data_IF_022185705635
#
_entry.id   IF_022185705635
#
_cell.length_a   1.000
_cell.length_b   1.000
_cell.length_c   1.000
_cell.angle_alpha   90.00
_cell.angle_beta   90.00
_cell.angle_gamma   90.00
#
_symmetry.space_group_name_H-M   'P 1'
#
loop_
_entity.id
_entity.type
_entity.pdbx_description
1 polymer ?
#
# COMPACT_ATOMS: atom_id res chain seq x y z
N UNK A 1 -27.56 -6.41 20.93
CA UNK A 1 -26.25 -6.32 19.72
C UNK A 1 -25.89 -4.53 19.54
N UNK A 2 -26.63 -3.66 19.88
CA UNK A 2 -25.65 -2.85 20.04
C UNK A 2 -24.50 -2.69 21.00
N UNK A 3 -24.79 -3.19 21.80
CA UNK A 3 -23.55 -3.34 23.01
C UNK A 3 -23.03 -4.31 23.11
N UNK A 4 -22.84 -5.59 22.59
CA UNK A 4 -22.14 -6.61 22.09
C UNK A 4 -21.07 -6.31 20.93
N UNK A 5 -21.50 -5.52 20.10
CA UNK A 5 -20.90 -4.75 19.05
C UNK A 5 -19.59 -3.57 19.82
N UNK A 6 -19.68 -2.80 20.75
CA UNK A 6 -19.02 -1.95 20.71
C UNK A 6 -18.03 -2.51 22.17
N UNK A 7 -18.77 -3.32 23.19
CA UNK A 7 -17.99 -4.24 23.66
C UNK A 7 -16.97 -4.69 23.06
N UNK A 8 -17.36 -5.59 21.86
CA UNK A 8 -16.12 -6.17 20.95
C UNK A 8 -15.37 -5.76 20.28
N UNK A 9 -15.75 -4.34 19.66
CA UNK A 9 -14.52 -3.21 19.05
C UNK A 9 -13.88 -2.91 19.90
N UNK A 10 -13.74 -2.42 20.92
CA UNK A 10 -13.32 -2.01 22.28
C UNK A 10 -12.05 -3.24 22.74
N UNK A 11 -12.70 -4.29 22.90
CA UNK A 11 -11.76 -5.56 23.42
C UNK A 11 -10.84 -5.82 21.83
N UNK A 12 -11.18 -5.31 20.69
CA UNK A 12 -10.36 -5.80 19.49
C UNK A 12 -9.56 -4.70 19.21
N UNK A 13 -9.94 -3.45 19.32
CA UNK A 13 -8.78 -2.39 19.17
C UNK A 13 -7.65 -2.77 20.22
N UNK A 14 -7.98 -2.87 21.39
CA UNK A 14 -6.84 -3.14 22.60
C UNK A 14 -6.14 -3.54 22.36
N UNK A 15 -6.58 -5.24 22.30
CA UNK A 15 -5.75 -6.58 22.18
C UNK A 15 -5.13 -6.76 20.96
N UNK A 16 -5.47 -6.47 19.79
CA UNK A 16 -5.29 -6.85 18.05
C UNK A 16 -3.67 -5.92 18.35
N UNK A 17 -3.77 -4.63 18.48
CA UNK A 17 -2.58 -3.83 18.12
C UNK A 17 -0.95 -4.34 18.39
N UNK A 18 -1.40 -5.72 18.95
CA UNK A 18 0.08 -6.68 19.85
C UNK A 18 0.08 -7.88 19.12
N UNK A 19 -1.19 -8.69 18.44
CA UNK A 19 -1.42 -9.83 18.37
C UNK A 19 -0.53 -10.28 16.99
N UNK A 20 -0.66 -9.42 15.80
CA UNK A 20 -0.93 -9.94 14.21
C UNK A 20 0.95 -9.66 13.86
N UNK A 21 1.59 -10.31 14.45
CA UNK A 21 2.76 -10.82 14.03
C UNK A 21 3.51 -10.87 12.27
N UNK A 22 4.26 -10.60 12.09
CA UNK A 22 4.81 -10.99 10.92
C UNK A 22 4.73 -12.52 9.96
N UNK A 23 5.19 -13.10 11.11
CA UNK A 23 4.99 -14.69 10.70
C UNK A 23 3.73 -15.53 10.73
N UNK A 24 2.61 -14.49 11.06
CA UNK A 24 1.18 -15.02 10.41
C UNK A 24 0.89 -14.52 9.42
N UNK A 25 1.41 -13.15 8.68
CA UNK A 25 0.88 -12.71 7.23
C UNK A 25 1.84 -13.59 6.60
N UNK A 26 2.87 -14.05 7.01
CA UNK A 26 3.53 -14.73 6.00
C UNK A 26 3.24 -16.26 5.60
N UNK A 27 2.90 -16.73 7.16
CA UNK A 27 2.46 -17.69 6.70
C UNK A 27 1.02 -18.00 6.26
N UNK A 28 0.37 -17.40 6.45
CA UNK A 28 -1.26 -16.96 5.48
C UNK A 28 -1.02 -16.79 3.86
N UNK A 29 -0.36 -15.67 3.63
CA UNK A 29 0.39 -15.60 2.44
C UNK A 29 0.62 -16.96 1.45
N UNK A 30 1.96 -17.40 1.88
CA UNK A 30 2.52 -19.07 1.70
C UNK A 30 1.24 -20.10 1.20
N UNK A 31 0.41 -19.78 2.23
CA UNK A 31 -0.88 -21.00 2.01
C UNK A 31 -1.95 -20.22 1.01
N UNK A 32 -2.43 -19.32 1.11
CA UNK A 32 -3.26 -18.39 0.08
C UNK A 32 -2.71 -17.40 -1.22
N UNK A 33 -1.72 -17.19 -1.11
CA UNK A 33 -0.89 -16.83 -1.93
C UNK A 33 -1.42 -16.42 -3.86
N UNK A 34 -1.87 -17.64 -4.28
CA UNK A 34 -2.89 -17.90 -5.59
C UNK A 34 -4.24 -16.78 -5.73
N UNK A 35 -4.51 -16.68 -4.31
CA UNK A 35 -5.87 -15.63 -4.40
C UNK A 35 -5.17 -14.46 -4.24
N UNK A 36 -4.36 -13.70 -4.56
CA UNK A 36 -3.45 -12.34 -4.48
C UNK A 36 -3.33 -12.12 -5.62
N UNK A 37 -4.44 -12.01 -6.24
CA UNK A 37 -4.05 -11.86 -8.16
C UNK A 37 -4.23 -10.34 -8.17
N UNK A 38 -3.22 -9.37 -9.11
CA UNK A 38 -3.57 -7.94 -9.10
C UNK A 38 -4.39 -7.70 -10.51
N UNK A 39 -5.26 -6.62 -10.19
CA UNK A 39 -6.39 -6.07 -10.72
C UNK A 39 -6.13 -4.90 -11.79
N UNK A 40 -5.02 -4.89 -11.30
CA UNK A 40 -4.10 -3.46 -12.29
C UNK A 40 -2.93 -3.34 -12.42
N UNK A 41 -2.36 -2.74 -13.02
CA UNK A 41 -0.59 -2.56 -13.42
C UNK A 41 0.02 -1.84 -11.57
N UNK A 42 1.14 -2.90 -10.81
CA UNK A 42 1.72 -2.02 -9.98
C UNK A 42 3.38 -1.38 -10.54
N UNK A 43 3.50 -0.68 -10.15
CA UNK A 43 4.59 0.24 -10.38
C UNK A 43 5.79 0.57 -9.22
N UNK A 44 7.43 0.31 -8.72
CA UNK A 44 8.07 1.04 -8.19
C UNK A 44 8.23 1.86 -8.58
N UNK A 45 8.13 3.21 -8.21
CA UNK A 45 9.22 4.31 -9.05
C UNK A 45 9.16 5.63 -7.98
N UNK A 46 10.31 6.29 -8.33
CA UNK A 46 10.30 7.81 -7.81
C UNK A 46 10.25 8.87 -9.05
N UNK A 47 9.87 9.86 -8.53
CA UNK A 47 9.75 10.81 -9.23
C UNK A 47 9.82 12.72 -8.51
N UNK A 48 10.18 13.22 -9.18
CA UNK A 48 10.50 14.90 -8.71
C UNK A 48 9.59 15.34 -9.84
N UNK A 49 8.99 16.84 -9.23
CA UNK A 49 7.92 17.45 -10.25
C UNK A 49 9.15 19.06 -9.70
N UNK A 50 9.58 19.48 -10.84
CA UNK A 50 9.98 20.42 -10.89
C UNK A 50 9.74 22.10 -11.89
N UNK A 51 10.04 22.91 -11.26
CA UNK A 51 9.53 24.53 -12.48
C UNK A 51 10.83 24.15 -13.41
N UNK A 52 10.20 24.52 -15.01
CA UNK A 52 11.14 24.31 -16.37
C UNK A 52 12.46 25.34 -16.13
N UNK A 53 12.44 26.43 -15.27
CA UNK A 53 13.10 27.41 -15.31
C UNK A 53 14.47 27.24 -14.32
N UNK A 54 14.18 25.70 -13.52
CA UNK A 54 15.38 24.92 -12.21
C UNK A 54 17.03 25.46 -12.82
N UNK A 55 17.68 26.26 -12.03
CA UNK A 55 18.90 26.45 -12.35
C UNK A 55 19.85 25.47 -12.51
N UNK A 56 19.42 24.09 -11.64
CA UNK A 56 20.53 23.48 -11.33
C UNK A 56 19.79 21.76 -11.76
N UNK A 57 19.13 22.68 -13.42
CA UNK A 57 18.23 20.79 -13.39
C UNK A 57 18.91 19.72 -14.24
N UNK A 58 20.34 20.13 -14.41
CA UNK A 58 21.32 19.04 -14.73
C UNK A 58 21.69 18.17 -13.96
N UNK A 59 22.77 18.84 -12.90
CA UNK A 59 22.66 18.36 -11.84
C UNK A 59 21.45 17.34 -11.10
N UNK A 60 20.34 18.39 -10.99
CA UNK A 60 19.52 17.07 -10.28
C UNK A 60 19.15 16.22 -11.05
N UNK A 61 18.73 16.01 -12.57
CA UNK A 61 18.77 15.14 -13.70
C UNK A 61 19.73 13.81 -13.17
N UNK A 62 21.13 13.99 -13.17
CA UNK A 62 22.15 13.19 -13.04
C UNK A 62 22.37 12.59 -11.50
N UNK A 63 22.00 13.03 -10.43
CA UNK A 63 21.81 11.92 -9.68
C UNK A 63 20.49 11.65 -9.47
N UNK A 64 19.52 12.45 -9.75
CA UNK A 64 17.96 11.50 -9.73
C UNK A 64 18.38 10.19 -10.53
N UNK A 65 19.10 9.95 -11.40
CA UNK A 65 19.33 8.84 -12.43
C UNK A 65 20.33 7.81 -11.52
N UNK A 66 21.49 8.24 -11.26
CA UNK A 66 22.21 7.41 -10.63
C UNK A 66 22.03 7.31 -9.22
N UNK A 67 21.55 7.79 -8.18
CA UNK A 67 20.36 7.92 -6.97
C UNK A 67 21.32 6.87 -5.95
N UNK A 68 22.81 7.07 -6.19
CA UNK A 68 23.31 6.43 -4.63
C UNK A 68 22.99 7.44 -3.12
N UNK A 69 23.88 6.92 -1.86
CA UNK A 69 23.15 7.59 -0.76
C UNK A 69 23.85 8.69 -0.95
N UNK A 70 24.76 9.52 -1.41
CA UNK A 70 25.11 10.69 -1.62
C UNK A 70 24.22 11.50 -2.53
N UNK A 71 23.70 11.17 -3.18
CA UNK A 71 22.74 11.57 -4.07
C UNK A 71 21.22 11.48 -3.91
N UNK A 72 21.06 11.03 -2.89
CA UNK A 72 19.84 10.64 -2.09
C UNK A 72 19.64 11.46 -1.19
N UNK A 73 20.55 11.87 -0.29
CA UNK A 73 20.92 13.08 0.16
C UNK A 73 20.89 14.45 0.08
N UNK A 74 21.53 14.60 -1.01
CA UNK A 74 21.91 15.90 -2.08
C UNK A 74 20.26 16.41 -2.48
N UNK A 75 19.75 15.45 -3.20
CA UNK A 75 18.24 15.80 -3.74
C UNK A 75 17.22 15.65 -2.37
N UNK A 76 17.22 15.77 -1.14
CA UNK A 76 16.85 15.73 0.15
C UNK A 76 17.13 17.03 0.30
N UNK A 77 18.43 17.50 0.46
CA UNK A 77 18.43 19.09 0.86
C UNK A 77 18.56 20.05 -0.69
N UNK A 78 17.80 19.58 -1.57
CA UNK A 78 17.35 20.19 -2.94
C UNK A 78 15.81 20.33 -2.75
N UNK A 79 15.17 19.35 -1.87
CA UNK A 79 13.64 19.49 -1.95
C UNK A 79 12.75 20.50 -1.80
N UNK A 80 13.24 21.45 -1.04
CA UNK A 80 12.48 22.82 -1.40
C UNK A 80 11.99 22.61 -2.60
N UNK A 81 13.22 22.96 -3.61
CA UNK A 81 12.93 23.74 -4.94
C UNK A 81 11.82 22.83 -5.86
N UNK A 82 11.59 21.45 -5.31
CA UNK A 82 10.89 20.37 -5.79
C UNK A 82 9.13 20.75 -5.55
N UNK A 83 8.41 21.13 -6.49
CA UNK A 83 6.88 21.23 -6.45
C UNK A 83 6.02 20.35 -5.54
N UNK A 84 6.83 18.99 -6.08
CA UNK A 84 6.49 17.84 -5.42
C UNK A 84 7.12 16.55 -6.24
N UNK A 85 7.22 15.60 -4.96
CA UNK A 85 8.02 14.43 -5.29
C UNK A 85 7.93 13.20 -4.61
N UNK A 86 8.13 11.97 -4.99
CA UNK A 86 8.35 10.67 -3.94
C UNK A 86 10.00 10.26 -4.44
N UNK A 87 10.59 10.06 -2.98
CA UNK A 87 11.79 9.19 -3.90
C UNK A 87 12.09 7.90 -3.18
N UNK A 88 11.08 7.78 -2.79
CA UNK A 88 10.93 5.87 -2.04
C UNK A 88 10.31 5.23 -3.72
N UNK A 89 11.19 4.30 -4.04
CA UNK A 89 10.70 3.56 -5.21
C UNK A 89 11.05 1.97 -4.90
N UNK A 90 11.00 2.05 -3.39
CA UNK A 90 10.79 0.97 -2.84
C UNK A 90 9.27 -0.11 -2.37
N UNK A 91 8.18 1.16 -2.60
CA UNK A 91 7.12 0.68 -2.27
C UNK A 91 6.48 0.18 -3.68
N UNK A 92 5.09 -0.76 -3.99
CA UNK A 92 4.58 -0.55 -5.12
C UNK A 92 3.58 0.22 -4.96
N UNK A 93 2.89 0.86 -6.07
CA UNK A 93 2.33 1.69 -6.35
C UNK A 93 0.95 1.16 -7.50
N UNK A 94 -0.51 1.98 -7.70
CA UNK A 94 -1.10 1.38 -8.56
C UNK A 94 -0.81 2.56 -9.90
N UNK A 95 -0.56 2.21 -11.10
CA UNK A 95 0.05 2.96 -11.98
C UNK A 95 -1.55 4.07 -12.41
N UNK A 96 -2.77 4.04 -12.00
CA UNK A 96 -3.72 5.21 -11.81
C UNK A 96 -3.03 6.09 -10.93
N UNK A 97 -2.75 6.05 -9.71
CA UNK A 97 -2.24 7.05 -8.72
C UNK A 97 -1.09 7.75 -9.62
N UNK A 98 -0.20 6.99 -10.06
CA UNK A 98 1.12 7.77 -11.03
C UNK A 98 0.70 8.44 -11.43
N UNK A 99 -0.35 8.19 -12.73
CA UNK A 99 -1.10 9.21 -13.96
C UNK A 99 -1.78 10.51 -13.43
N UNK A 100 -2.44 9.87 -11.41
CA UNK A 100 -3.02 11.88 -10.97
C UNK A 100 -1.99 12.67 -10.97
N UNK A 101 -0.82 12.33 -10.92
CA UNK A 101 0.19 12.78 -9.89
C UNK A 101 1.17 13.13 -10.87
N UNK A 102 1.55 12.80 -11.61
CA UNK A 102 2.89 13.02 -12.89
C UNK A 102 2.06 13.71 -14.64
N UNK A 103 1.15 15.14 -13.82
CA UNK A 103 0.73 15.76 -14.93
C UNK A 103 0.60 15.09 -16.47
N UNK A 104 0.14 15.84 -17.40
CA UNK A 104 -0.50 15.22 -18.21
C UNK A 104 0.49 14.17 -18.98
N UNK A 105 -0.02 12.57 -18.80
CA UNK A 105 0.98 11.39 -19.65
C UNK A 105 0.48 11.20 -20.79
N UNK A 106 0.70 11.29 -21.70
CA UNK A 106 0.78 10.28 -23.34
C UNK A 106 0.61 9.22 -22.85
N UNK A 107 -0.26 8.46 -24.20
CA UNK A 107 -0.73 7.13 -24.47
C UNK A 107 0.61 6.23 -24.29
N UNK A 108 1.50 7.27 -25.39
CA UNK A 108 2.65 6.82 -25.40
C UNK A 108 4.15 6.88 -23.64
N UNK A 109 3.93 7.70 -23.05
CA UNK A 109 4.44 7.57 -21.75
C UNK A 109 4.17 6.95 -21.00
N UNK A 110 2.76 6.57 -21.04
CA UNK A 110 1.75 5.54 -20.17
C UNK A 110 2.27 4.13 -20.71
N UNK A 111 2.92 3.70 -21.66
CA UNK A 111 3.46 2.54 -22.20
C UNK A 111 5.41 2.18 -21.51
N UNK A 112 5.61 3.48 -21.66
CA UNK A 112 7.35 3.42 -21.11
C UNK A 112 7.23 3.65 -19.72
N UNK A 113 6.09 4.18 -18.71
CA UNK A 113 5.74 3.50 -17.28
C UNK A 113 5.85 2.36 -17.16
N UNK A 114 5.53 1.44 -17.81
CA UNK A 114 5.44 0.13 -17.87
C UNK A 114 6.65 -0.81 -18.07
N UNK A 115 7.74 -0.26 -17.85
CA UNK A 115 8.71 -0.94 -18.33
C UNK A 115 10.10 -0.63 -16.87
N UNK A 116 10.56 -1.94 -16.75
CA UNK A 116 11.42 -1.63 -15.79
C UNK A 116 12.42 -1.30 -16.16
N UNK A 117 13.22 -0.08 -14.83
CA UNK A 117 14.80 0.05 -14.99
C UNK A 117 14.50 1.10 -16.33
N UNK A 118 13.32 1.82 -16.36
CA UNK A 118 13.10 2.72 -17.10
C UNK A 118 13.37 4.27 -16.50
N UNK A 119 13.88 5.37 -17.53
CA UNK A 119 14.01 7.03 -17.06
C UNK A 119 13.38 7.46 -17.79
N UNK A 120 12.50 8.57 -17.51
CA UNK A 120 11.15 9.34 -18.45
C UNK A 120 11.36 10.62 -18.10
N UNK A 121 11.67 11.76 -19.04
CA UNK A 121 11.54 12.79 -18.38
C UNK A 121 10.31 13.41 -19.64
N UNK A 122 9.35 14.07 -18.78
CA UNK A 122 8.29 14.61 -19.11
C UNK A 122 8.72 16.05 -19.26
N UNK A 123 7.81 16.65 -20.54
CA UNK A 123 7.72 17.99 -19.68
C UNK A 123 5.93 18.73 -19.65
N UNK A 124 5.80 19.68 -19.51
CA UNK A 124 4.51 20.22 -19.81
C UNK A 124 5.28 21.87 -19.84
N UNK A 125 4.22 23.03 -19.95
CA UNK A 125 4.62 24.36 -20.38
C UNK A 125 5.24 25.06 -18.85
N UNK A 126 5.22 24.55 -17.59
CA UNK A 126 5.81 25.20 -16.72
C UNK A 126 6.60 23.84 -15.88
N UNK A 127 6.33 23.26 -16.04
CA UNK A 127 6.94 21.90 -15.01
C UNK A 127 8.04 21.18 -15.75
N UNK A 128 8.82 20.25 -15.58
CA UNK A 128 9.80 19.16 -15.59
C UNK A 128 9.14 17.81 -14.64
N UNK A 129 9.33 16.46 -15.23
CA UNK A 129 9.07 15.75 -14.27
C UNK A 129 9.65 14.42 -14.41
N UNK A 130 10.99 14.21 -13.40
CA UNK A 130 11.96 13.32 -13.91
C UNK A 130 11.33 11.92 -12.92
N UNK A 131 11.17 10.82 -13.68
CA UNK A 131 10.55 9.98 -13.44
C UNK A 131 11.95 8.74 -13.68
N UNK A 132 11.81 7.58 -12.72
CA UNK A 132 12.32 6.82 -12.47
C UNK A 132 11.40 5.23 -12.21
N UNK A 133 10.95 4.53 -13.36
CA UNK A 133 10.60 3.23 -12.95
C UNK A 133 11.84 2.24 -12.59
N UNK A 134 11.19 1.60 -11.32
CA UNK A 134 12.60 0.66 -10.56
C UNK A 134 11.46 -1.09 -10.75
N UNK A 135 10.63 -1.26 -10.75
CA UNK A 135 10.44 -1.74 -10.91
C UNK A 135 8.77 -2.28 -11.36
N UNK A 136 8.31 -2.97 -12.32
CA UNK A 136 6.65 -3.05 -12.70
C UNK A 136 6.51 -4.81 -12.52
N UNK A 137 4.67 -4.66 -12.37
CA UNK A 137 4.20 -5.75 -11.86
C UNK A 137 3.03 -5.70 -13.22
N UNK A 138 2.39 -6.60 -13.52
CA UNK A 138 1.14 -6.53 -14.95
C UNK A 138 0.49 -7.04 -14.44
N UNK A 139 -1.19 -6.43 -14.70
CA UNK A 139 -2.39 -7.18 -14.12
C UNK A 139 -2.29 -8.52 -14.43
N UNK A 140 -3.14 -9.77 -13.36
CA UNK A 140 -3.23 -10.81 -13.30
C UNK A 140 -1.89 -11.26 -13.17
N UNK A 141 -0.85 -10.54 -12.76
CA UNK A 141 0.12 -11.36 -12.00
C UNK A 141 0.21 -11.89 -10.02
N UNK A 142 0.20 -12.54 -9.91
CA UNK A 142 0.32 -12.29 -8.04
C UNK A 142 1.04 -11.68 -7.22
N UNK A 143 -0.03 -11.12 -6.80
CA UNK A 143 0.71 -9.76 -5.73
C UNK A 143 1.80 -10.12 -5.06
N UNK A 144 2.67 -9.68 -4.71
CA UNK A 144 3.70 -9.75 -3.92
C UNK A 144 3.34 -9.12 -2.79
N UNK A 145 3.98 -10.29 -1.62
CA UNK A 145 3.86 -10.12 0.10
C UNK A 145 3.81 -8.92 0.62
N UNK A 146 4.80 -7.97 0.36
CA UNK A 146 4.69 -6.40 0.60
C UNK A 146 3.71 -5.71 -0.06
N UNK A 147 3.22 -5.77 -0.98
CA UNK A 147 1.79 -5.63 -1.02
C UNK A 147 0.75 -6.00 -0.92
N UNK A 148 0.58 -7.33 -0.66
CA UNK A 148 -0.57 -8.32 -0.36
C UNK A 148 -0.78 -7.81 1.59
N UNK A 149 0.29 -7.67 2.03
CA UNK A 149 0.36 -7.51 3.65
C UNK A 149 -0.64 -6.74 4.11
N UNK A 150 -1.37 -5.93 3.63
CA UNK A 150 -2.11 -4.84 4.52
C UNK A 150 -3.66 -5.60 4.46
N UNK A 151 -4.06 -6.33 3.09
CA UNK A 151 -4.83 -6.70 3.16
C UNK A 151 -5.05 -8.22 3.31
N UNK A 152 -3.81 -8.44 3.80
CA UNK A 152 -4.05 -10.47 4.47
C UNK A 152 -4.20 -9.59 5.93
N UNK A 153 -3.48 -8.57 6.60
CA UNK A 153 -3.52 -7.91 8.05
C UNK A 153 -5.55 -7.95 8.11
N UNK A 154 -5.52 -7.22 7.51
CA UNK A 154 -7.31 -7.04 7.56
C UNK A 154 -8.34 -8.30 7.25
N UNK A 155 -7.69 -9.32 6.44
CA UNK A 155 -8.23 -10.51 6.74
C UNK A 155 -8.46 -11.29 7.73
N UNK A 156 -6.89 -10.92 8.53
CA UNK A 156 -6.76 -11.96 9.62
C UNK A 156 -7.36 -11.30 10.87
N UNK A 157 -7.60 -10.26 11.08
CA UNK A 157 -8.22 -9.58 11.89
C UNK A 157 -9.70 -9.52 12.21
N UNK A 158 -10.52 -9.39 10.61
CA UNK A 158 -11.68 -9.87 10.65
C UNK A 158 -12.02 -11.28 11.13
N UNK A 159 -11.14 -12.57 11.01
CA UNK A 159 -11.42 -13.81 11.00
C UNK A 159 -11.10 -13.57 12.59
N UNK A 160 -10.29 -13.11 13.17
CA UNK A 160 -10.13 -13.64 14.54
C UNK A 160 -11.62 -12.58 15.47
N UNK A 161 -11.64 -11.30 14.38
CA UNK A 161 -13.39 -10.36 15.67
C UNK A 161 -14.26 -11.66 15.07
N UNK A 162 -14.32 -12.18 14.06
CA UNK A 162 -15.77 -13.63 13.89
C UNK A 162 -15.55 -14.75 15.03
N UNK A 163 -14.06 -14.93 15.38
CA UNK A 163 -13.43 -15.92 16.33
C UNK A 163 -13.86 -16.03 17.79
N UNK A 164 -13.40 -14.42 17.16
CA UNK A 164 -14.06 -13.97 19.32
C UNK A 164 -15.50 -13.57 19.66
N UNK A 165 -16.33 -13.35 18.37
CA UNK A 165 -17.46 -13.25 18.67
C UNK A 165 -18.32 -14.51 19.06
N UNK A 166 -18.17 -15.49 17.78
CA UNK A 166 -18.79 -16.89 18.34
C UNK A 166 -18.44 -17.47 19.06
N UNK A 167 -17.64 -17.14 19.94
CA UNK A 167 -17.22 -17.59 21.34
C UNK A 167 -17.73 -16.87 22.73
N UNK A 168 -17.76 -15.93 22.49
CA UNK A 168 -18.59 -14.61 23.37
C UNK A 168 -20.34 -15.42 23.17
N UNK A 169 -21.05 -15.49 21.96
CA UNK A 169 -21.59 -15.95 21.79
C UNK A 169 -22.59 -17.25 22.46
N UNK A 170 -21.17 -17.99 22.41
CA UNK A 170 -21.28 -19.49 22.77
C UNK A 170 -21.70 -19.45 24.69
N UNK A 171 -20.62 -18.07 25.08
CA UNK A 171 -20.13 -18.52 26.59
C UNK A 171 -21.43 -17.79 26.69
N UNK A 172 -22.23 -17.02 26.71
CA UNK A 172 -23.71 -16.07 26.79
C UNK A 172 -24.76 -17.12 26.39
N UNK A 173 -24.55 -17.83 25.39
CA UNK A 173 -25.64 -19.08 25.66
C UNK A 173 -25.73 -20.24 26.72
N UNK A 174 -24.50 -20.84 26.94
CA UNK A 174 -24.59 -21.46 28.08
C UNK A 174 -24.35 -21.39 29.40
N UNK A 175 -24.32 -19.78 29.72
CA UNK A 175 -24.58 -19.22 30.99
C UNK A 175 -25.83 -19.01 31.31
N UNK A 176 -26.96 -18.48 30.03
CA UNK A 176 -28.22 -18.03 30.30
C UNK A 176 -28.98 -19.83 30.49
N UNK A 177 -28.46 -21.18 29.68
CA UNK A 177 -28.73 -22.41 30.15
C UNK A 177 -28.73 -22.68 31.36
N UNK A 178 -27.11 -22.16 31.96
CA UNK A 178 -26.85 -22.38 33.14
C UNK A 178 -27.98 -22.24 34.27
N UNK A 179 -28.29 -20.93 33.99
CA UNK A 179 -29.24 -19.94 35.11
C UNK A 179 -30.81 -19.89 34.74
N UNK A 180 -30.87 -21.23 34.17
CA UNK A 180 -32.58 -21.17 33.44
C UNK A 180 -33.46 -20.13 33.10
N UNK A 181 -32.38 -18.99 32.36
CA UNK A 181 -32.73 -17.78 31.32
C UNK A 181 -33.74 -17.87 29.94
N UNK A 182 -33.92 -19.33 30.02
CA UNK A 182 -34.31 -19.85 28.42
C UNK A 182 -35.83 -19.72 28.29
N UNK A 183 -36.71 -19.04 28.25
CA UNK A 183 -38.11 -19.60 27.74
C UNK A 183 -38.05 -20.22 26.07
N UNK A 184 -38.17 -21.45 25.00
CA UNK A 184 -37.81 -22.02 24.56
C UNK A 184 -39.99 -21.43 24.10
N UNK A 185 -40.42 -20.75 23.22
CA UNK A 185 -41.58 -20.35 22.86
C UNK A 185 -41.40 -21.32 21.49
N UNK A 186 -42.68 -22.57 21.78
CA UNK A 186 -43.21 -23.54 20.90
C UNK A 186 -44.03 -22.30 19.59
#
# INVERSE_FOLDING_TARGET
ELFTNAYTDAIVTRDLDTSLNKNEIEAYYKKNGENFILNEDLVKLRYINLPKNTNNLDEIRTKFRRFDAEDQDALSNMAIQFKNYSMNDSVWVKTKSVYDKIGPLSVEDRSKLLRKSNFLELKDSLNVYLVYVNDVLARNEQAPLDYASATIREILLNKWKQSLIKELEKDITKDAIKNNEFEIYN
#
